data_IF_419540712719
#
_entry.id   IF_419540712719
#
_cell.length_a   1.000
_cell.length_b   1.000
_cell.length_c   1.000
_cell.angle_alpha   90.00
_cell.angle_beta   90.00
_cell.angle_gamma   90.00
#
_symmetry.space_group_name_H-M   'P 1'
#
loop_
_entity.id
_entity.type
_entity.pdbx_description
1 polymer ?
#
# COMPACT_ATOMS: atom_id res chain seq x y z
N UNK A 1 11.72 -6.58 -5.43
CA UNK A 1 10.80 -6.56 -4.31
C UNK A 1 11.04 -8.35 -3.54
N UNK A 2 11.49 -8.54 -2.61
CA UNK A 2 11.31 -9.53 -1.72
C UNK A 2 11.67 -8.54 -0.31
N UNK A 3 10.06 -9.35 0.05
CA UNK A 3 9.09 -8.85 1.36
C UNK A 3 9.00 -9.71 2.04
N UNK A 4 8.57 -9.99 3.21
CA UNK A 4 8.17 -11.30 4.54
C UNK A 4 7.45 -10.36 4.87
N UNK A 5 6.41 -10.77 4.83
CA UNK A 5 4.90 -10.63 6.03
C UNK A 5 4.08 -11.46 6.26
N UNK A 6 4.52 -11.88 7.94
CA UNK A 6 3.42 -12.50 8.68
C UNK A 6 2.31 -12.02 8.95
N UNK A 7 1.20 -12.68 8.70
CA UNK A 7 0.00 -12.31 8.79
C UNK A 7 -0.70 -12.96 10.52
N UNK A 8 -0.05 -13.68 11.13
CA UNK A 8 -0.06 -14.39 12.48
C UNK A 8 -0.56 -13.18 13.24
N UNK A 9 -1.56 -13.32 13.80
CA UNK A 9 -2.22 -11.91 15.08
C UNK A 9 -2.46 -10.27 13.84
N UNK A 10 -2.81 -10.52 12.46
CA UNK A 10 -3.08 -9.64 12.02
C UNK A 10 -4.38 -9.12 11.72
N UNK A 11 -4.99 -8.39 11.64
CA UNK A 11 -6.30 -8.17 11.37
C UNK A 11 -6.86 -8.08 9.88
N UNK A 12 -7.75 -8.84 9.79
CA UNK A 12 -8.21 -8.58 8.13
C UNK A 12 -9.11 -7.43 8.03
N UNK A 13 -9.39 -7.11 6.92
CA UNK A 13 -10.53 -5.97 6.63
C UNK A 13 -10.10 -5.53 5.07
N UNK A 14 -11.31 -5.14 4.42
CA UNK A 14 -11.64 -4.45 2.73
C UNK A 14 -12.29 -3.55 2.86
N UNK A 15 -12.03 -2.79 1.31
CA UNK A 15 -13.37 -1.97 0.79
C UNK A 15 -14.66 -2.44 -0.08
N UNK A 16 -15.29 -2.82 0.66
CA UNK A 16 -16.14 -3.64 -0.45
C UNK A 16 -17.44 -2.30 -1.62
N UNK A 17 -17.13 -1.13 -1.22
CA UNK A 17 -17.80 -0.06 -1.89
C UNK A 17 -19.16 -0.01 -1.74
N UNK A 18 -19.32 -0.67 -0.31
CA UNK A 18 -21.05 -0.09 -0.22
C UNK A 18 -20.97 -0.08 1.38
N UNK A 19 -22.17 0.72 1.94
CA UNK A 19 -22.75 0.39 3.39
C UNK A 19 -23.87 -0.90 3.55
N UNK A 20 -23.15 -1.91 4.39
CA UNK A 20 -24.47 -2.53 4.86
C UNK A 20 -25.31 -2.50 6.14
N UNK A 21 -24.95 -0.88 6.77
CA UNK A 21 -25.32 -0.81 8.25
C UNK A 21 -25.76 0.68 8.28
N UNK A 22 -26.22 1.11 9.01
CA UNK A 22 -26.54 2.49 9.17
C UNK A 22 -25.31 3.40 9.87
N UNK A 23 -24.93 4.23 9.77
CA UNK A 23 -23.53 4.87 10.60
C UNK A 23 -22.08 4.72 10.34
N UNK A 24 -22.27 3.50 8.59
CA UNK A 24 -20.52 3.02 8.34
C UNK A 24 -20.47 3.96 7.79
N UNK A 25 -19.12 4.13 6.83
CA UNK A 25 -18.73 4.70 5.34
C UNK A 25 -17.88 3.75 4.49
N UNK A 26 -17.99 3.47 3.69
CA UNK A 26 -17.69 2.99 2.66
C UNK A 26 -16.91 3.96 1.39
N UNK A 27 -15.63 4.03 0.64
CA UNK A 27 -14.92 4.55 -0.33
C UNK A 27 -15.44 3.44 -1.04
N UNK A 28 -15.60 4.19 -2.47
CA UNK A 28 -16.07 4.00 -3.96
C UNK A 28 -14.47 4.11 -5.02
N UNK A 29 -14.07 3.52 -5.66
CA UNK A 29 -14.89 1.93 -5.81
C UNK A 29 -14.47 0.72 -4.93
N UNK A 30 -14.96 -0.18 -4.74
CA UNK A 30 -14.63 -1.67 -3.71
C UNK A 30 -14.04 -2.07 -4.68
N UNK A 31 -13.30 -3.41 -3.61
CA UNK A 31 -12.28 -4.58 -4.17
C UNK A 31 -11.06 -4.25 -3.58
N UNK A 32 -10.80 -3.68 -2.60
CA UNK A 32 -9.96 -3.30 -1.48
C UNK A 32 -9.63 -4.44 -0.90
N UNK A 33 -8.52 -5.49 -0.51
CA UNK A 33 -8.43 -6.46 0.58
C UNK A 33 -7.40 -6.22 1.46
N UNK A 34 -7.48 -5.69 2.41
CA UNK A 34 -6.45 -5.31 3.48
C UNK A 34 -5.88 -6.48 4.77
N UNK A 35 -4.83 -6.24 5.48
CA UNK A 35 -4.23 -6.87 6.57
C UNK A 35 -3.49 -5.82 7.63
N UNK A 36 -3.91 -5.56 8.80
CA UNK A 36 -3.64 -5.03 9.51
C UNK A 36 -2.14 -6.05 11.09
N UNK A 37 -0.84 -5.89 9.98
CA UNK A 37 0.28 -6.70 10.66
C UNK A 37 0.29 -6.55 11.93
N UNK A 38 0.70 -7.67 12.96
CA UNK A 38 1.22 -7.26 14.33
C UNK A 38 2.56 -6.89 14.18
N UNK A 39 2.91 -6.66 15.60
CA UNK A 39 4.35 -5.76 15.83
C UNK A 39 5.38 -7.15 15.58
N UNK A 40 6.33 -6.23 14.32
CA UNK A 40 7.67 -7.08 14.04
C UNK A 40 7.37 -8.02 13.04
N UNK A 41 6.11 -8.07 12.20
CA UNK A 41 5.63 -8.92 11.33
C UNK A 41 6.25 -8.58 9.99
N UNK A 42 6.66 -7.42 9.26
CA UNK A 42 7.11 -7.15 8.36
C UNK A 42 9.13 -7.03 8.45
N UNK A 43 9.44 -7.37 7.47
CA UNK A 43 11.07 -7.55 6.81
C UNK A 43 11.36 -7.90 5.27
N UNK A 44 12.44 -7.40 4.88
CA UNK A 44 12.59 -6.95 3.39
C UNK A 44 13.12 -5.85 3.02
N UNK A 45 13.03 -6.50 2.03
CA UNK A 45 13.25 -4.58 0.59
C UNK A 45 12.08 -4.89 -0.32
N UNK A 46 11.22 -3.61 -0.43
CA UNK A 46 10.82 -3.05 -0.92
C UNK A 46 11.09 -2.40 -2.35
N UNK A 47 10.47 -2.92 -3.63
CA UNK A 47 10.87 -1.81 -4.86
C UNK A 47 9.68 -1.29 -4.86
N UNK A 48 9.39 0.26 -5.00
CA UNK A 48 8.71 0.95 -5.71
C UNK A 48 9.13 1.12 -7.47
N UNK A 49 8.94 0.73 -8.27
CA UNK A 49 8.97 0.67 -9.83
C UNK A 49 8.60 2.16 -10.52
N UNK A 50 9.20 2.66 -11.89
CA UNK A 50 8.41 3.28 -12.53
C UNK A 50 7.00 2.99 -13.00
N UNK A 51 5.69 4.20 -12.24
CA UNK A 51 5.09 3.70 -12.76
C UNK A 51 3.91 3.49 -11.41
N UNK A 52 4.92 2.91 -10.52
CA UNK A 52 4.21 2.79 -9.38
C UNK A 52 3.68 4.06 -8.66
N UNK A 53 2.41 4.15 -7.58
CA UNK A 53 2.27 5.50 -7.30
C UNK A 53 2.26 5.31 -5.82
N UNK A 54 2.51 7.01 -5.53
CA UNK A 54 2.69 7.42 -4.31
C UNK A 54 1.16 7.91 -4.07
N UNK A 55 0.52 7.62 -3.24
CA UNK A 55 -0.97 8.75 -3.45
C UNK A 55 -0.62 9.82 -2.33
N UNK A 56 -0.52 9.82 -1.33
CA UNK A 56 0.22 10.80 -0.48
C UNK A 56 0.71 12.21 -1.23
N UNK A 57 1.12 11.52 -2.56
CA UNK A 57 1.76 12.94 -3.34
C UNK A 57 0.65 12.84 -4.73
N UNK A 58 0.08 11.88 -4.91
CA UNK A 58 -0.84 11.96 -5.84
C UNK A 58 0.09 11.76 -7.43
N UNK A 59 0.68 11.13 -7.31
CA UNK A 59 1.96 10.83 -7.99
C UNK A 59 2.48 9.42 -8.87
N UNK A 60 2.56 9.31 -10.31
CA UNK A 60 3.39 8.17 -10.28
C UNK A 60 4.78 8.23 -10.55
N UNK A 61 5.55 7.40 -9.90
CA UNK A 61 7.06 7.16 -9.54
C UNK A 61 7.64 7.07 -11.14
N UNK A 62 8.28 7.86 -11.18
CA UNK A 62 9.07 8.21 -12.48
C UNK A 62 10.52 7.70 -12.24
N UNK A 63 11.26 7.44 -11.27
CA UNK A 63 12.37 6.44 -11.01
C UNK A 63 12.26 5.32 -9.63
N UNK A 64 13.24 4.41 -9.99
CA UNK A 64 12.96 3.59 -8.96
C UNK A 64 12.97 3.90 -7.51
N UNK A 65 12.70 4.08 -6.50
CA UNK A 65 12.91 3.85 -5.20
C UNK A 65 12.92 2.55 -4.53
N UNK A 66 13.99 1.96 -3.28
CA UNK A 66 14.00 1.17 -2.79
C UNK A 66 13.53 1.38 -0.97
N UNK A 67 13.32 0.70 -0.49
CA UNK A 67 12.83 0.39 1.02
C UNK A 67 13.05 -0.36 1.44
N UNK A 68 14.26 -0.36 2.56
CA UNK A 68 14.62 -1.60 3.70
C UNK A 68 13.64 -1.44 4.40
N UNK A 69 12.79 -2.70 5.05
CA UNK A 69 12.33 -2.56 5.99
C UNK A 69 12.43 -3.41 7.20
N UNK A 70 12.90 -3.17 8.54
CA UNK A 70 13.48 -4.28 9.35
C UNK A 70 12.48 -3.71 10.45
N UNK A 71 12.00 -4.97 11.05
CA UNK A 71 10.57 -4.57 12.12
C UNK A 71 9.84 -4.27 11.81
N UNK A 72 9.35 -3.89 11.14
CA UNK A 72 8.50 -3.10 10.50
C UNK A 72 8.67 -1.34 10.14
N UNK A 73 10.03 -1.31 10.44
CA UNK A 73 10.17 0.52 10.38
C UNK A 73 10.64 0.19 8.67
N UNK A 74 10.54 1.29 8.29
CA UNK A 74 11.72 1.87 6.46
C UNK A 74 12.87 2.40 7.15
N UNK A 75 14.05 1.58 7.30
CA UNK A 75 15.45 2.33 7.75
C UNK A 75 16.03 2.71 6.70
N UNK A 76 15.99 2.45 5.43
CA UNK A 76 16.84 2.85 4.40
C UNK A 76 15.54 3.04 3.25
N UNK A 77 15.39 4.53 2.52
CA UNK A 77 15.12 4.75 1.20
C UNK A 77 15.99 5.33 -0.15
N UNK A 78 16.47 4.18 -0.33
CA UNK A 78 17.35 4.35 -1.70
C UNK A 78 17.15 4.94 -2.61
N UNK A 79 17.88 5.70 -3.24
CA UNK A 79 17.50 6.65 -4.39
C UNK A 79 18.16 7.91 -4.73
N UNK A 80 18.80 8.52 -5.57
CA UNK A 80 19.38 9.74 -5.70
C UNK A 80 18.52 10.93 -6.98
N UNK A 81 17.61 11.06 -6.53
CA UNK A 81 16.56 11.75 -7.59
C UNK A 81 15.24 11.79 -6.23
N UNK A 82 14.27 13.06 -7.73
CA UNK A 82 13.09 13.79 -6.51
C UNK A 82 12.19 12.90 -5.87
N UNK A 83 11.83 11.39 -6.86
CA UNK A 83 10.94 10.85 -5.78
C UNK A 83 11.58 10.06 -4.45
N UNK A 84 12.48 10.06 -4.31
CA UNK A 84 13.16 9.48 -2.95
C UNK A 84 13.18 10.63 -2.05
N UNK A 85 13.88 11.57 -2.86
CA UNK A 85 14.15 12.65 -1.89
C UNK A 85 12.34 13.19 -1.44
N UNK A 86 11.60 13.55 -1.91
CA UNK A 86 9.89 13.70 -1.91
C UNK A 86 9.30 12.89 -0.34
N UNK A 87 10.36 11.63 -0.59
CA UNK A 87 9.71 10.59 0.84
C UNK A 87 10.66 10.83 1.67
N UNK A 88 11.86 10.83 1.58
CA UNK A 88 12.72 11.35 2.56
C UNK A 88 11.88 12.22 3.23
N UNK A 89 12.60 13.76 2.79
CA UNK A 89 11.21 15.14 3.27
C UNK A 89 9.94 14.74 3.80
N UNK A 90 9.36 14.02 3.12
CA UNK A 90 7.89 13.81 3.91
C UNK A 90 8.17 13.51 5.03
N UNK A 91 8.67 11.95 5.57
CA UNK A 91 8.69 11.29 6.57
C UNK A 91 9.47 12.08 7.48
N UNK A 92 10.50 12.68 7.09
CA UNK A 92 11.47 13.67 8.23
C UNK A 92 10.49 14.50 9.09
N UNK A 93 9.23 15.47 8.26
CA UNK A 93 8.92 16.50 8.35
C UNK A 93 7.99 16.02 9.87
N UNK A 94 7.44 14.88 9.82
CA UNK A 94 6.27 14.16 10.85
C UNK A 94 7.22 14.26 12.17
N UNK A 95 8.79 13.98 11.92
CA UNK A 95 9.44 13.93 13.31
C UNK A 95 9.07 12.88 14.47
N UNK A 96 8.11 11.79 13.59
CA UNK A 96 7.69 10.63 14.28
C UNK A 96 8.12 9.34 13.89
N UNK A 97 8.79 8.57 14.72
CA UNK A 97 9.26 7.11 14.19
C UNK A 97 7.96 6.61 13.73
N UNK A 98 6.97 6.58 14.16
CA UNK A 98 5.93 5.78 14.08
C UNK A 98 5.32 6.14 12.46
N UNK A 99 5.81 6.95 11.96
CA UNK A 99 5.21 7.29 10.45
C UNK A 99 5.97 6.33 9.72
N UNK A 100 7.14 5.93 9.98
CA UNK A 100 7.91 5.10 8.64
C UNK A 100 7.43 3.60 8.84
N UNK A 101 6.54 3.01 10.06
CA UNK A 101 6.34 1.72 10.05
C UNK A 101 5.10 1.56 9.54
N UNK A 102 5.10 0.14 8.89
CA UNK A 102 3.97 -0.41 8.41
C UNK A 102 2.98 -0.05 9.06
N UNK A 103 1.45 0.42 8.44
CA UNK A 103 0.14 0.47 8.47
C UNK A 103 -0.23 -0.94 8.05
N UNK A 104 -1.05 -0.94 7.28
CA UNK A 104 -1.00 -1.96 6.40
C UNK A 104 -0.75 -2.59 4.88
N UNK A 105 -0.96 -3.43 4.49
CA UNK A 105 -0.65 -4.12 3.19
C UNK A 105 -2.12 -4.93 2.81
N UNK A 106 -1.70 -5.18 1.53
CA UNK A 106 -3.29 -5.85 0.99
C UNK A 106 -3.01 -5.82 -0.95
N UNK A 107 -3.68 -5.84 -1.03
CA UNK A 107 -4.04 -5.74 -2.88
C UNK A 107 -5.67 -5.99 -3.48
N UNK A 108 -5.46 -4.77 -4.58
CA UNK A 108 -6.57 -4.76 -5.54
C UNK A 108 -7.76 -6.07 -6.39
N UNK A 109 -8.83 -6.15 -5.99
CA UNK A 109 -9.48 -7.31 -6.63
C UNK A 109 -10.67 -6.97 -8.11
N UNK A 110 -10.38 -5.54 -8.08
CA UNK A 110 -11.43 -4.79 -8.86
C UNK A 110 -11.18 -4.88 -9.97
N UNK A 111 -11.77 -5.77 -11.02
CA UNK A 111 -11.25 -5.42 -13.02
C UNK A 111 -11.63 -4.37 -13.29
N UNK A 112 -12.61 -3.44 -13.16
CA UNK A 112 -13.03 -2.02 -13.67
C UNK A 112 -12.57 -1.11 -12.87
N UNK A 113 -11.35 -0.94 -12.04
CA UNK A 113 -10.45 0.09 -11.17
C UNK A 113 -9.56 -0.04 -12.17
N UNK A 114 -8.73 1.48 -12.11
CA UNK A 114 -7.66 1.65 -13.20
C UNK A 114 -6.55 2.02 -12.70
N UNK A 115 -5.45 1.72 -13.03
CA UNK A 115 -4.16 1.94 -12.72
C UNK A 115 -3.71 3.64 -12.89
N UNK A 116 -4.46 4.08 -13.90
CA UNK A 116 -4.34 5.60 -14.56
C UNK A 116 -5.50 6.65 -14.62
N UNK A 117 -6.47 6.35 -13.38
CA UNK A 117 -7.49 6.77 -12.84
C UNK A 117 -6.49 8.38 -12.41
N UNK A 118 -5.24 8.21 -11.64
CA UNK A 118 -5.10 9.85 -11.20
C UNK A 118 -4.62 11.00 -12.68
N UNK A 119 -4.59 10.04 -13.70
CA UNK A 119 -4.17 10.80 -15.07
C UNK A 119 -5.31 11.29 -15.53
N UNK A 120 -6.71 10.50 -14.94
CA UNK A 120 -8.09 11.31 -15.94
C UNK A 120 -8.71 12.17 -14.99
N UNK A 121 -8.40 12.02 -13.65
CA UNK A 121 -9.12 13.05 -12.71
C UNK A 121 -8.59 13.96 -11.95
N UNK A 122 -9.28 15.21 -11.73
CA UNK A 122 -9.07 16.37 -10.68
C UNK A 122 -8.35 15.85 -9.81
N UNK A 123 -6.80 16.18 -9.43
CA UNK A 123 -6.09 15.81 -8.53
C UNK A 123 -6.82 15.91 -7.06
N UNK A 124 -7.71 17.33 -6.86
CA UNK A 124 -8.37 18.15 -5.92
C UNK A 124 -9.45 16.91 -5.55
N UNK A 125 -10.24 16.43 -6.02
CA UNK A 125 -11.53 15.41 -6.06
C UNK A 125 -11.01 14.04 -6.10
N UNK A 126 -9.80 13.72 -6.25
CA UNK A 126 -8.86 12.27 -6.09
C UNK A 126 -9.12 11.69 -4.88
N UNK A 127 -9.66 10.44 -4.48
CA UNK A 127 -9.02 9.83 -3.16
C UNK A 127 -8.50 8.60 -3.28
N UNK A 128 -7.78 8.34 -4.42
CA UNK A 128 -6.92 7.60 -4.28
C UNK A 128 -7.42 6.00 -4.06
N UNK A 129 -8.59 5.80 -3.77
CA UNK A 129 -9.55 4.73 -3.49
C UNK A 129 -9.33 3.16 -4.88
N UNK A 130 -9.65 3.88 -6.04
CA UNK A 130 -9.41 3.08 -7.41
C UNK A 130 -8.13 2.81 -7.48
N UNK A 131 -7.01 3.20 -7.14
CA UNK A 131 -5.52 3.09 -7.53
C UNK A 131 -5.24 2.12 -6.12
N UNK A 132 -5.83 1.88 -5.32
CA UNK A 132 -6.06 1.02 -4.06
C UNK A 132 -6.61 -0.54 -4.71
N UNK A 133 -7.67 -0.28 -5.30
CA UNK A 133 -8.77 -0.76 -5.80
C UNK A 133 -8.19 -2.14 -6.89
N UNK A 134 -7.27 -1.32 -7.85
CA UNK A 134 -7.05 -2.14 -9.23
C UNK A 134 -6.95 -3.58 -9.24
N UNK A 135 -7.29 -4.40 -10.01
CA UNK A 135 -6.90 -6.02 -9.57
C UNK A 135 -5.35 -6.23 -9.90
N UNK A 136 -4.90 -6.84 -8.48
CA UNK A 136 -3.49 -7.15 -9.12
C UNK A 136 -2.09 -6.47 -8.62
N UNK A 137 -2.97 -5.22 -8.00
CA UNK A 137 -2.08 -4.10 -7.29
C UNK A 137 -1.71 -5.09 -6.04
N UNK A 138 -0.77 -4.73 -5.66
CA UNK A 138 0.59 -4.82 -4.25
C UNK A 138 0.25 -3.40 -3.31
N UNK A 139 -0.33 -3.51 -2.32
CA UNK A 139 -0.58 -2.32 -1.43
C UNK A 139 0.34 -2.25 -0.47
N UNK A 140 1.21 -1.42 -0.44
CA UNK A 140 2.05 -1.09 0.94
C UNK A 140 1.53 0.40 1.77
N UNK A 141 1.69 0.33 3.29
CA UNK A 141 0.97 1.19 3.72
C UNK A 141 2.23 1.41 5.01
N UNK A 142 2.44 2.73 4.96
CA UNK A 142 2.77 3.21 6.03
C UNK A 142 2.16 4.70 7.50
N UNK A 143 2.51 4.38 8.36
CA UNK A 143 1.69 4.76 9.52
C UNK A 143 0.70 4.43 10.72
N UNK A 144 -0.54 4.92 11.01
CA UNK A 144 -0.94 4.22 11.89
C UNK A 144 -1.32 2.46 12.25
N UNK A 145 -1.46 1.92 13.11
CA UNK A 145 -1.81 0.53 12.86
C UNK A 145 -2.13 0.48 13.86
N UNK A 146 -3.11 0.26 14.14
CA UNK A 146 -3.96 -0.03 16.26
C UNK A 146 -3.83 -1.53 16.26
N UNK A 147 -3.46 -2.41 15.48
CA UNK A 147 -3.39 -3.83 16.05
C UNK A 147 -2.19 -3.81 16.56
N UNK A 148 -0.52 -2.86 16.07
CA UNK A 148 0.68 -2.89 16.68
C UNK A 148 0.81 -1.84 17.62
N UNK A 149 -0.44 -1.50 18.10
CA UNK A 149 -0.12 -0.05 18.77
C UNK A 149 0.14 1.14 18.72
N UNK A 150 0.13 1.21 17.84
CA UNK A 150 0.71 2.46 16.66
C UNK A 150 -0.14 3.56 16.38
N UNK A 151 0.27 4.58 16.59
CA UNK A 151 -0.75 5.73 16.35
C UNK A 151 0.45 6.63 15.98
N UNK A 152 -0.01 7.64 14.75
CA UNK A 152 0.55 8.59 14.15
C UNK A 152 -0.20 9.32 13.22
N UNK A 153 0.30 10.36 12.88
CA UNK A 153 -0.94 11.07 11.29
C UNK A 153 0.07 11.44 9.82
N UNK A 154 1.76 10.91 10.48
CA UNK A 154 2.15 10.74 8.71
C UNK A 154 2.09 8.69 8.61
N UNK A 155 1.13 9.31 7.32
CA UNK A 155 0.72 7.85 6.58
C UNK A 155 1.21 7.79 4.78
N UNK A 156 1.92 6.94 4.28
CA UNK A 156 1.54 6.89 2.85
C UNK A 156 0.47 5.50 2.42
N UNK A 157 0.16 5.76 1.37
CA UNK A 157 -0.44 4.39 0.57
C UNK A 157 0.45 4.18 -0.89
N UNK A 158 1.19 3.03 -0.77
CA UNK A 158 1.66 3.16 -2.28
C UNK A 158 1.19 1.72 -2.77
N UNK A 159 0.61 1.97 -4.04
CA UNK A 159 -0.03 0.76 -4.50
C UNK A 159 1.17 0.78 -5.76
N UNK A 160 1.24 -0.58 -5.65
CA UNK A 160 2.31 -1.23 -6.31
C UNK A 160 2.10 -1.83 -7.91
N UNK A 161 2.59 -2.23 -8.78
CA UNK A 161 2.43 -2.72 -10.27
C UNK A 161 3.07 -4.02 -10.57
N UNK A 162 2.46 -5.07 -10.95
CA UNK A 162 3.49 -6.09 -11.42
C UNK A 162 4.34 -6.74 -10.65
N UNK A 163 3.23 -6.69 -9.49
CA UNK A 163 4.22 -7.66 -8.00
C UNK A 163 3.59 -9.32 -8.49
N UNK A 164 4.23 -10.02 -7.29
CA UNK A 164 4.16 -11.48 -7.50
C UNK A 164 3.50 -11.48 -5.84
N UNK A 165 2.57 -11.77 -5.21
CA UNK A 165 2.09 -11.96 -3.99
C UNK A 165 1.67 -13.50 -3.87
N UNK A 166 2.47 -14.32 -2.62
CA UNK A 166 1.58 -15.62 -2.14
C UNK A 166 1.32 -15.46 -0.78
N UNK A 167 0.87 -16.23 -0.62
CA UNK A 167 0.00 -16.40 0.67
C UNK A 167 0.35 -17.98 1.33
N UNK A 168 1.51 -18.18 2.17
CA UNK A 168 2.10 -19.47 2.47
C UNK A 168 1.97 -20.38 1.68
N UNK A 169 3.10 -19.84 0.34
CA UNK A 169 3.46 -20.47 -0.95
C UNK A 169 2.19 -20.45 -2.09
N UNK A 170 1.06 -20.59 -1.81
CA UNK A 170 0.35 -20.24 -2.89
C UNK A 170 0.03 -18.94 -3.45
N UNK A 171 0.42 -19.02 -4.90
CA UNK A 171 0.39 -17.52 -5.57
C UNK A 171 -0.91 -17.38 -6.05
N UNK A 172 -1.34 -15.74 -5.59
CA UNK A 172 -2.64 -15.38 -5.33
C UNK A 172 -2.66 -14.12 -6.49
N UNK A 173 -1.63 -13.64 -6.55
CA UNK A 173 -1.69 -12.53 -8.07
C UNK A 173 -0.07 -12.69 -8.54
N UNK A 174 -0.08 -13.03 -9.69
CA UNK A 174 1.18 -13.11 -10.31
C UNK A 174 1.28 -12.46 -11.40
N UNK A 175 2.61 -11.11 -11.55
CA UNK A 175 3.45 -10.43 -12.22
C UNK A 175 2.06 -8.95 -12.26
N UNK A 176 1.15 -9.08 -11.39
CA UNK A 176 0.02 -8.13 -11.36
C UNK A 176 -1.00 -8.64 -11.76
N UNK A 177 -1.59 -10.21 -11.89
CA UNK A 177 -2.58 -10.40 -12.42
C UNK A 177 -3.24 -11.23 -11.14
N UNK A 178 -4.54 -11.14 -10.77
CA UNK A 178 -5.28 -11.84 -10.59
C UNK A 178 -5.13 -13.85 -10.56
N UNK A 179 -4.85 -14.85 -9.45
CA UNK A 179 -4.76 -16.23 -10.31
C UNK A 179 -5.95 -17.11 -9.12
N UNK A 180 -5.92 -18.12 -9.50
CA UNK A 180 -7.06 -19.15 -9.44
C UNK A 180 -8.51 -18.34 -8.97
N UNK A 181 -8.59 -18.48 -7.80
CA UNK A 181 -9.91 -18.74 -7.14
C UNK A 181 -10.12 -17.12 -7.22
N UNK A 182 -9.34 -15.94 -7.38
CA UNK A 182 -9.50 -14.74 -6.93
C UNK A 182 -9.77 -13.79 -9.05
N UNK A 183 -8.91 -15.18 -9.75
CA UNK A 183 -8.68 -14.45 -11.49
C UNK A 183 -10.39 -14.02 -11.90
#
# INVERSE_FOLDING_TARGET
TDLAISLVGAQAGGGWGYTARPGTISHWPGGLCLAFPARGSVNGRLVLAPGDVNLTFKRYLEQAVVLTIENDFVTDIAGQHVDADLMRSYWAAWGDREAYAVSHVGWGMNPKARWDAMALYDKKDFNGTELRAFAGNFLYSTGANEVAGRHTLGHFDLPLRGCTVALDGQVIVDAGQLTGELA
#
